data_IF_567208336686
#
_entry.id   IF_567208336686
#
_cell.length_a   1.000
_cell.length_b   1.000
_cell.length_c   1.000
_cell.angle_alpha   90.00
_cell.angle_beta   90.00
_cell.angle_gamma   90.00
#
_symmetry.space_group_name_H-M   'P 1'
#
loop_
_entity.id
_entity.type
_entity.pdbx_description
1 polymer ?
#
# COMPACT_ATOMS: atom_id res chain seq x y z
N UNK A 1 -4.62 17.90 17.49
CA UNK A 1 -5.23 17.20 16.00
C UNK A 1 -4.25 15.57 16.12
N UNK A 2 -5.33 14.27 15.87
CA UNK A 2 -4.30 13.18 16.06
C UNK A 2 -3.88 13.14 14.62
N UNK A 3 -2.83 12.79 14.49
CA UNK A 3 -1.96 12.46 12.84
C UNK A 3 -2.80 10.59 12.75
N UNK A 4 -3.54 11.21 11.32
CA UNK A 4 -3.86 9.98 10.75
C UNK A 4 -2.71 9.22 9.68
N UNK A 5 -2.80 7.70 9.53
CA UNK A 5 -2.17 7.31 8.58
C UNK A 5 -3.31 6.20 7.94
N UNK A 6 -3.09 6.19 6.51
CA UNK A 6 -3.43 4.72 5.97
C UNK A 6 -2.69 4.05 5.28
N UNK A 7 -2.83 2.83 5.87
CA UNK A 7 -1.74 1.75 5.46
C UNK A 7 -2.63 0.56 4.71
N UNK A 8 -1.96 0.46 3.85
CA UNK A 8 -2.91 -0.52 2.93
C UNK A 8 -1.62 -1.96 2.82
N UNK A 9 -2.08 -2.83 3.19
CA UNK A 9 -1.08 -4.59 3.39
C UNK A 9 -1.56 -5.60 4.13
N UNK A 10 -0.54 -6.52 3.68
CA UNK A 10 -1.83 -7.89 4.43
C UNK A 10 -1.31 -7.72 5.90
N UNK A 11 -1.96 -8.61 6.89
CA UNK A 11 -2.16 -9.04 7.78
C UNK A 11 -0.91 -9.27 9.02
N UNK A 12 0.46 -9.54 8.32
CA UNK A 12 2.09 -9.63 8.26
C UNK A 12 2.12 -8.25 8.90
N UNK A 13 1.61 -7.02 8.37
CA UNK A 13 2.00 -5.73 8.69
C UNK A 13 1.12 -5.15 9.41
N UNK A 14 0.47 -5.42 9.92
CA UNK A 14 -0.27 -5.30 11.07
C UNK A 14 0.43 -4.17 12.30
N UNK A 15 1.33 -4.66 12.49
CA UNK A 15 2.50 -3.99 13.43
C UNK A 15 2.72 -2.90 13.16
N UNK A 16 2.20 -2.37 12.21
CA UNK A 16 2.81 -0.74 11.03
C UNK A 16 1.83 -0.15 11.67
N UNK A 17 0.29 -0.27 11.81
CA UNK A 17 -0.91 0.03 12.59
C UNK A 17 -0.40 0.18 13.95
N UNK A 18 -0.30 -0.49 14.81
CA UNK A 18 -0.05 -0.84 16.01
C UNK A 18 1.42 -0.13 16.08
N UNK A 19 2.04 -0.06 15.38
CA UNK A 19 3.52 1.08 15.71
C UNK A 19 2.66 3.18 15.33
N UNK A 20 2.16 2.66 14.82
CA UNK A 20 1.61 4.38 14.74
C UNK A 20 0.74 4.88 15.49
N UNK A 21 -0.27 3.97 16.22
CA UNK A 21 -1.18 4.43 17.37
C UNK A 21 0.02 4.29 18.34
N UNK A 22 1.04 3.14 19.35
CA UNK A 22 1.74 3.67 19.69
C UNK A 22 2.73 5.23 19.64
N UNK A 23 2.46 5.64 18.73
CA UNK A 23 2.91 6.92 19.04
C UNK A 23 2.04 7.93 18.66
N UNK A 24 0.91 7.82 19.44
CA UNK A 24 -0.16 8.36 19.60
C UNK A 24 -0.94 9.04 18.04
N UNK A 25 -0.35 8.37 17.01
CA UNK A 25 -1.49 8.23 15.57
C UNK A 25 -2.86 7.71 15.60
N UNK A 26 -3.80 7.48 14.37
CA UNK A 26 -4.09 6.35 13.74
C UNK A 26 -4.20 5.86 12.79
N UNK A 27 -4.19 4.52 12.69
CA UNK A 27 -3.77 3.90 11.91
C UNK A 27 -5.28 3.15 11.08
N UNK A 28 -5.84 4.02 9.99
CA UNK A 28 -6.90 2.53 9.61
C UNK A 28 -5.54 1.84 8.47
N UNK A 29 -5.96 0.55 8.75
CA UNK A 29 -5.69 -0.76 8.31
C UNK A 29 -6.75 -1.00 7.28
N UNK A 30 -5.83 -1.47 5.85
CA UNK A 30 -6.97 -2.06 4.75
C UNK A 30 -5.98 -3.11 3.94
N UNK A 31 -6.61 -4.02 3.81
CA UNK A 31 -6.48 -5.51 3.33
C UNK A 31 -5.94 -5.65 1.84
N UNK A 32 -6.96 -4.71 1.19
CA UNK A 32 -7.62 -5.25 -0.31
C UNK A 32 -7.31 -3.90 -1.15
N UNK A 33 -7.12 -3.64 -2.18
CA UNK A 33 -7.18 -2.91 -3.24
C UNK A 33 -8.42 -2.08 -3.39
N UNK A 34 -9.52 -2.82 -3.25
CA UNK A 34 -11.16 -1.95 -3.86
C UNK A 34 -11.04 -1.27 -2.28
N UNK A 35 -10.90 -1.52 -1.19
CA UNK A 35 -11.29 -0.45 -0.20
C UNK A 35 -10.35 0.36 0.16
N UNK A 36 -8.51 0.04 -0.19
CA UNK A 36 -7.69 0.85 -0.37
C UNK A 36 -8.72 2.03 -1.50
N UNK A 37 -8.44 1.89 -2.51
CA UNK A 37 -8.86 2.85 -3.53
C UNK A 37 -10.20 3.55 -3.08
N UNK A 38 -11.35 3.05 -2.52
CA UNK A 38 -12.16 3.72 -2.14
C UNK A 38 -11.79 4.64 -0.79
N UNK A 39 -10.83 4.23 -0.07
CA UNK A 39 -10.08 5.39 0.95
C UNK A 39 -9.72 6.16 0.59
N UNK A 40 -8.95 5.93 -0.66
CA UNK A 40 -7.94 7.23 -1.64
C UNK A 40 -9.10 8.43 -2.19
N UNK A 41 -10.06 7.71 -2.57
CA UNK A 41 -11.38 8.41 -3.14
C UNK A 41 -11.83 9.30 -2.26
N UNK A 42 -12.34 8.95 -0.86
CA UNK A 42 -12.63 9.55 0.47
C UNK A 42 -11.73 11.02 0.51
N UNK A 43 -10.73 10.50 0.81
CA UNK A 43 -9.30 11.46 1.10
C UNK A 43 -9.41 12.08 0.64
N UNK A 44 -9.46 12.42 -1.41
CA UNK A 44 -10.07 13.38 -2.20
C UNK A 44 -11.33 14.17 -1.54
N UNK A 45 -12.30 13.59 -1.48
CA UNK A 45 -13.86 14.08 -1.67
C UNK A 45 -13.96 14.56 -0.07
N UNK A 46 -12.87 14.25 1.11
CA UNK A 46 -13.87 14.95 2.26
C UNK A 46 -12.14 15.81 2.95
N UNK A 47 -11.84 16.29 2.32
CA UNK A 47 -10.37 17.17 2.52
C UNK A 47 -9.43 16.36 3.63
N UNK A 48 -9.04 15.89 2.81
CA UNK A 48 -7.52 15.45 3.16
C UNK A 48 -7.52 14.90 5.08
N UNK A 49 -7.81 14.10 5.22
CA UNK A 49 -7.74 13.65 7.14
C UNK A 49 -6.55 12.80 7.13
N UNK A 50 -5.82 11.76 5.62
CA UNK A 50 -4.83 11.10 6.26
C UNK A 50 -3.43 12.44 5.82
N UNK A 51 -2.32 11.89 6.49
CA UNK A 51 -1.23 12.74 6.85
C UNK A 51 -0.05 11.90 6.32
N UNK A 52 -0.12 10.44 6.00
CA UNK A 52 0.65 9.94 5.32
C UNK A 52 0.15 8.56 4.89
N UNK A 53 0.52 8.21 3.83
CA UNK A 53 -0.10 6.75 3.07
C UNK A 53 1.46 5.57 3.28
N UNK A 54 0.74 4.34 3.79
CA UNK A 54 2.22 3.37 3.27
C UNK A 54 1.27 2.30 2.81
N UNK A 55 1.85 2.15 1.97
CA UNK A 55 1.87 0.51 1.33
C UNK A 55 2.82 -0.45 1.50
N UNK A 56 2.45 -1.76 1.91
CA UNK A 56 3.29 -2.42 2.05
C UNK A 56 2.74 -3.65 0.98
N UNK A 57 4.12 -4.79 0.41
CA UNK A 57 4.05 -4.86 -0.93
C UNK A 57 3.83 -6.44 -0.64
N UNK A 58 3.49 -7.14 0.64
CA UNK A 58 2.98 -8.18 0.38
C UNK A 58 1.58 -8.34 0.49
N UNK A 59 1.14 -9.07 -0.88
CA UNK A 59 -0.19 -10.17 -0.69
C UNK A 59 -1.24 -8.91 -0.02
N UNK A 60 -1.93 -8.12 -0.97
CA UNK A 60 -2.77 -7.74 -1.05
C UNK A 60 -3.46 -8.89 -2.05
N UNK A 61 -4.28 -9.72 -1.20
CA UNK A 61 -4.95 -10.61 -2.26
C UNK A 61 -5.96 -9.64 -3.49
N UNK A 62 -5.75 -9.14 -4.68
CA UNK A 62 -6.30 -8.41 -5.42
C UNK A 62 -7.79 -9.58 -5.77
N UNK A 63 -7.17 -11.03 -5.67
CA UNK A 63 -8.13 -12.22 -6.20
C UNK A 63 -9.24 -12.50 -4.84
N UNK A 64 -10.38 -12.42 -5.50
CA UNK A 64 -11.23 -12.96 -4.40
C UNK A 64 -11.14 -13.99 -3.75
N UNK A 65 -11.20 -14.22 -2.15
CA UNK A 65 -11.29 -15.65 -1.27
C UNK A 65 -11.55 -16.53 -2.34
N UNK A 66 -12.71 -16.50 -3.09
CA UNK A 66 -12.63 -17.94 -3.90
C UNK A 66 -11.74 -18.11 -4.77
N UNK A 67 -11.17 -17.28 -5.22
CA UNK A 67 -9.39 -17.61 -6.29
C UNK A 67 -8.23 -17.80 -5.58
N UNK A 68 -8.55 -17.31 -4.64
CA UNK A 68 -6.95 -17.95 -3.59
C UNK A 68 -6.89 -19.29 -3.48
N UNK A 69 -8.63 -19.64 -3.24
CA UNK A 69 -8.74 -20.84 -2.82
C UNK A 69 -8.43 -22.24 -3.50
N UNK A 70 -8.43 -21.43 -5.09
CA UNK A 70 -8.25 -21.96 -6.02
C UNK A 70 -6.15 -22.20 -6.39
N UNK A 71 -5.77 -21.81 -6.21
CA UNK A 71 -4.65 -20.97 -6.12
C UNK A 71 -3.69 -22.22 -5.22
N UNK A 72 -2.45 -22.83 -6.28
CA UNK A 72 -1.35 -23.69 -5.06
C UNK A 72 -0.66 -22.01 -4.74
N UNK A 73 -0.23 -23.03 -3.00
CA UNK A 73 0.56 -21.99 -2.33
C UNK A 73 1.77 -21.24 -3.11
N UNK A 74 2.54 -22.02 -3.95
CA UNK A 74 3.56 -21.94 -5.03
C UNK A 74 3.35 -21.32 -6.13
N UNK A 75 1.95 -20.16 -6.58
CA UNK A 75 1.99 -19.79 -7.61
C UNK A 75 2.68 -18.91 -8.59
N UNK A 76 3.52 -18.46 -9.04
CA UNK A 76 4.15 -17.24 -9.45
C UNK A 76 3.13 -16.19 -9.96
N UNK A 77 1.80 -16.27 -10.51
CA UNK A 77 1.39 -15.45 -10.93
C UNK A 77 0.66 -14.69 -9.78
N UNK A 78 0.73 -15.35 -8.56
CA UNK A 78 0.01 -14.59 -7.33
C UNK A 78 1.45 -12.91 -6.73
N UNK A 79 2.76 -14.45 -6.84
CA UNK A 79 3.55 -12.70 -6.63
C UNK A 79 3.17 -11.36 -7.65
N UNK A 80 3.66 -12.28 -8.95
CA UNK A 80 3.27 -10.70 -9.88
C UNK A 80 1.73 -9.83 -9.82
N UNK A 81 1.05 -10.31 -9.49
CA UNK A 81 -0.59 -9.26 -9.45
C UNK A 81 -0.27 -8.96 -8.43
N UNK A 82 0.62 -9.53 -6.97
CA UNK A 82 0.79 -8.79 -5.52
C UNK A 82 1.31 -7.48 -5.94
N UNK A 83 2.92 -8.10 -7.00
CA UNK A 83 3.95 -6.49 -7.47
C UNK A 83 2.96 -5.59 -7.73
N UNK A 84 2.17 -5.75 -8.91
CA UNK A 84 1.44 -4.82 -9.97
C UNK A 84 0.06 -3.93 -8.96
N UNK A 85 -0.34 -4.44 -8.33
CA UNK A 85 -1.32 -4.04 -7.09
C UNK A 85 -0.91 -2.81 -6.38
N UNK A 86 -0.05 -2.91 -5.47
CA UNK A 86 1.14 -1.65 -5.15
C UNK A 86 1.56 -0.46 -6.04
N UNK A 87 1.69 -1.00 -7.29
CA UNK A 87 2.12 0.29 -8.24
C UNK A 87 0.41 1.02 -8.81
N UNK A 88 -0.35 -0.25 -9.30
CA UNK A 88 -1.86 0.16 -9.36
C UNK A 88 -2.25 1.25 -8.79
N UNK A 89 -2.19 1.27 -7.12
CA UNK A 89 -2.32 1.89 -5.85
C UNK A 89 -1.90 3.14 -6.30
N UNK A 90 -0.09 2.99 -6.30
CA UNK A 90 0.65 4.43 -6.38
C UNK A 90 0.16 5.25 -7.64
N UNK A 91 -0.27 4.32 -8.82
CA UNK A 91 -0.63 5.23 -10.39
C UNK A 91 -1.63 5.50 -9.81
N UNK A 92 -2.60 5.22 -9.55
CA UNK A 92 -4.22 5.64 -8.81
C UNK A 92 -3.89 7.13 -7.85
N UNK A 93 -3.25 7.02 -7.06
CA UNK A 93 -2.73 8.17 -5.92
C UNK A 93 -2.22 9.10 -6.61
N UNK A 94 -1.61 9.09 -7.97
CA UNK A 94 -0.86 9.92 -9.00
C UNK A 94 -1.83 10.92 -9.84
N UNK A 95 -2.78 9.74 -10.01
CA UNK A 95 -3.82 10.51 -10.94
C UNK A 95 -5.28 11.43 -10.35
N UNK A 96 -5.20 10.87 -8.67
CA UNK A 96 -6.26 11.94 -7.89
C UNK A 96 -5.24 12.81 -7.44
N UNK A 97 -4.25 13.23 -8.04
CA UNK A 97 -2.91 14.41 -7.20
C UNK A 97 -2.60 13.90 -6.13
N UNK A 98 -3.10 13.18 -5.34
CA UNK A 98 -2.34 12.70 -3.68
C UNK A 98 -1.01 12.54 -3.77
N UNK A 99 0.05 12.52 -4.70
CA UNK A 99 1.36 12.24 -4.28
C UNK A 99 1.90 14.13 -4.06
N UNK A 100 1.40 14.52 -4.60
CA UNK A 100 1.92 16.53 -4.39
C UNK A 100 0.97 16.68 -3.42
N UNK A 101 0.64 15.98 -2.36
CA UNK A 101 -0.46 16.55 -0.90
C UNK A 101 0.28 15.95 0.27
N UNK A 102 0.86 15.01 0.27
CA UNK A 102 1.06 14.20 1.29
C UNK A 102 2.29 13.02 0.71
N UNK A 103 2.95 13.02 2.51
CA UNK A 103 4.00 11.89 1.65
C UNK A 103 3.37 10.46 1.37
N UNK A 104 4.17 9.14 0.84
CA UNK A 104 3.37 8.32 0.03
C UNK A 104 4.65 7.47 0.75
N UNK A 105 4.79 6.13 1.81
CA UNK A 105 5.98 5.30 1.88
C UNK A 105 5.61 3.74 0.92
N UNK A 106 6.12 3.32 -0.01
CA UNK A 106 6.33 1.94 -0.49
C UNK A 106 6.90 0.82 0.31
N UNK A 107 6.97 -0.21 0.85
CA UNK A 107 7.48 -0.80 2.13
C UNK A 107 7.46 -2.00 1.12
N UNK A 108 8.41 -2.36 0.18
CA UNK A 108 8.84 -3.83 -0.54
C UNK A 108 9.68 -4.71 -0.10
N UNK A 109 9.51 -6.10 -0.29
CA UNK A 109 10.51 -7.29 0.10
C UNK A 109 11.33 -7.29 -1.09
N UNK A 110 12.51 -7.63 -0.97
CA UNK A 110 13.21 -7.73 -1.95
C UNK A 110 12.92 -8.38 -3.69
N UNK A 111 11.97 -9.12 -3.59
CA UNK A 111 11.34 -10.13 -4.65
C UNK A 111 10.27 -8.86 -5.99
N UNK A 112 10.21 -7.77 -5.02
CA UNK A 112 9.63 -6.42 -5.28
C UNK A 112 10.80 -5.83 -5.95
N UNK A 113 11.78 -5.82 -5.64
CA UNK A 113 13.18 -4.77 -5.89
C UNK A 113 13.69 -5.18 -7.70
N UNK A 114 13.06 -4.57 -8.05
CA UNK A 114 13.66 -4.69 -9.45
C UNK A 114 14.16 -2.53 -9.98
N UNK A 115 15.06 -2.89 -10.27
CA UNK A 115 15.45 -0.97 -10.39
C UNK A 115 14.87 -0.33 -11.08
N UNK A 116 13.88 -1.36 -11.87
CA UNK A 116 12.56 -0.43 -12.42
C UNK A 116 11.72 0.18 -11.61
N UNK A 117 10.88 -0.91 -11.06
CA UNK A 117 10.29 -0.33 -9.24
C UNK A 117 10.75 0.88 -8.68
N UNK A 118 11.48 0.54 -8.76
CA UNK A 118 12.52 1.64 -7.69
C UNK A 118 12.82 2.30 -8.59
N UNK A 119 12.91 2.77 -10.15
CA UNK A 119 12.91 3.93 -10.77
C UNK A 119 11.79 4.37 -10.82
N UNK A 120 10.61 3.61 -11.25
CA UNK A 120 9.32 4.34 -11.41
C UNK A 120 8.40 4.98 -10.08
N UNK A 121 9.10 4.20 -8.99
CA UNK A 121 8.33 5.07 -7.38
C UNK A 121 9.26 6.51 -7.45
N UNK A 122 10.58 6.96 -7.36
CA UNK A 122 11.37 7.26 -7.24
C UNK A 122 10.59 8.83 -8.33
N UNK A 123 9.81 8.02 -9.45
CA UNK A 123 9.74 9.35 -10.41
C UNK A 123 8.45 9.85 -10.02
N UNK A 124 7.61 9.01 -9.15
CA UNK A 124 6.65 9.80 -8.59
C UNK A 124 6.47 10.32 -7.38
N UNK A 125 8.15 10.26 -6.87
CA UNK A 125 7.92 11.11 -5.48
C UNK A 125 8.25 9.95 -4.50
N UNK A 126 8.13 9.12 -4.65
CA UNK A 126 7.30 7.78 -3.67
C UNK A 126 8.78 7.42 -2.64
N UNK A 127 8.69 7.43 -1.68
CA UNK A 127 9.99 6.64 -0.60
C UNK A 127 9.53 5.23 -0.80
N UNK A 128 10.58 4.46 -1.26
CA UNK A 128 10.66 2.92 -0.77
C UNK A 128 11.65 3.00 -0.10
N UNK A 129 11.06 1.65 1.23
CA UNK A 129 11.72 1.13 2.13
C UNK A 129 12.05 -0.13 1.58
N UNK A 130 12.97 -0.71 1.04
CA UNK A 130 13.24 -2.34 1.69
C UNK A 130 12.57 -3.29 2.72
N UNK A 131 11.72 -3.91 2.41
CA UNK A 131 11.76 -4.93 3.89
C UNK A 131 12.70 -6.11 3.75
N UNK A 132 13.07 -5.71 4.94
CA UNK A 132 14.21 -6.57 5.23
C UNK A 132 13.97 -7.58 6.87
N UNK A 133 12.66 -7.88 6.42
CA UNK A 133 11.90 -8.82 7.70
C UNK A 133 11.44 -10.22 7.09
#
# INVERSE_FOLDING_TARGET
MTKKALVVGDVNYKWIGDFIDHLGGEAIFVEDEQTARKELEDFVSLKHIFHMIIITSLWLPVVSITELMNWKDDDPRLELDSRETGLRLCQHMSELGILQKIPVLFIGSEIIDTEEIRKKLKLMGIQYIPDTH
#
